data_IF_285158099192
#
_entry.id   IF_285158099192
#
_cell.length_a   1.000
_cell.length_b   1.000
_cell.length_c   1.000
_cell.angle_alpha   90.00
_cell.angle_beta   90.00
_cell.angle_gamma   90.00
#
_symmetry.space_group_name_H-M   'P 1'
#
loop_
_entity.id
_entity.type
_entity.pdbx_description
1 polymer ?
#
# COMPACT_ATOMS: atom_id res chain seq x y z
N UNK A 1 -18.48 -1.84 12.01
CA UNK A 1 -17.68 -2.72 12.75
C UNK A 1 -17.15 -3.61 11.53
N UNK A 2 -17.51 -5.17 11.85
CA UNK A 2 -16.62 -6.46 10.62
C UNK A 2 -17.27 -5.51 9.45
N UNK A 3 -18.98 -5.68 9.53
CA UNK A 3 -19.94 -5.32 8.28
C UNK A 3 -19.45 -4.37 7.42
N UNK A 4 -18.91 -3.51 8.22
CA UNK A 4 -18.54 -2.26 7.64
C UNK A 4 -17.03 -2.37 6.76
N UNK A 5 -16.66 -3.12 7.92
CA UNK A 5 -14.75 -3.33 6.90
C UNK A 5 -14.72 -4.33 5.71
N UNK A 6 -15.61 -4.82 5.70
CA UNK A 6 -16.13 -5.78 4.44
C UNK A 6 -16.61 -5.37 3.37
N UNK A 7 -17.77 -4.16 3.78
CA UNK A 7 -18.34 -3.11 2.53
C UNK A 7 -16.56 -2.38 2.17
N UNK A 8 -15.84 -1.84 3.25
CA UNK A 8 -15.26 -0.84 2.59
C UNK A 8 -14.13 -1.65 1.74
N UNK A 9 -13.22 -3.20 2.44
CA UNK A 9 -12.26 -3.53 1.54
C UNK A 9 -13.29 -3.83 0.38
N UNK A 10 -14.21 -4.52 0.15
CA UNK A 10 -15.04 -4.65 -1.75
C UNK A 10 -14.41 -3.19 -2.62
N UNK A 11 -14.90 -2.28 -2.06
CA UNK A 11 -14.70 -0.91 -3.11
C UNK A 11 -13.57 -0.78 -2.92
N UNK A 12 -12.25 -1.24 -1.77
CA UNK A 12 -11.12 -0.77 -2.18
C UNK A 12 -10.26 -2.18 -3.15
N UNK A 13 -10.63 -3.08 -2.81
CA UNK A 13 -10.07 -4.20 -3.77
C UNK A 13 -10.49 -4.45 -4.89
N UNK A 14 -12.37 -4.05 -5.48
CA UNK A 14 -12.57 -4.04 -6.57
C UNK A 14 -11.32 -2.32 -7.26
N UNK A 15 -11.44 -1.39 -6.72
CA UNK A 15 -10.37 -0.13 -7.16
C UNK A 15 -8.94 -0.59 -7.34
N UNK A 16 -8.56 -1.83 -7.01
CA UNK A 16 -6.72 -1.99 -6.41
C UNK A 16 -6.70 -3.17 -8.05
N UNK A 17 -7.42 -3.96 -7.60
CA UNK A 17 -7.45 -4.66 -8.83
C UNK A 17 -8.13 -4.82 -10.17
N UNK A 18 -8.94 -3.54 -10.21
CA UNK A 18 -9.78 -3.17 -11.39
C UNK A 18 -11.22 -4.76 -11.40
N UNK A 19 -11.66 -4.93 -10.61
CA UNK A 19 -12.78 -6.09 -10.42
C UNK A 19 -12.03 -7.38 -9.66
N UNK A 20 -12.82 -8.33 -9.57
CA UNK A 20 -12.36 -9.54 -8.78
C UNK A 20 -13.38 -9.21 -7.50
N UNK A 21 -13.23 -10.84 -6.82
CA UNK A 21 -13.99 -10.97 -5.79
C UNK A 21 -12.90 -11.33 -4.10
N UNK A 22 -13.72 -10.80 -3.24
CA UNK A 22 -13.04 -10.60 -2.00
C UNK A 22 -14.03 -11.19 -0.93
N UNK A 23 -13.81 -11.81 -0.13
CA UNK A 23 -14.26 -12.95 1.14
C UNK A 23 -13.49 -12.45 2.26
N UNK A 24 -14.15 -11.91 3.36
CA UNK A 24 -13.58 -11.48 4.40
C UNK A 24 -14.94 -12.33 5.58
N UNK A 25 -14.02 -13.34 6.08
CA UNK A 25 -15.21 -14.23 7.38
C UNK A 25 -14.60 -14.64 8.33
N UNK A 26 -15.49 -14.55 9.59
CA UNK A 26 -15.10 -15.35 10.78
C UNK A 26 -14.30 -17.04 10.37
N UNK A 27 -13.54 -17.47 11.20
CA UNK A 27 -13.69 -18.93 11.34
C UNK A 27 -14.68 -19.74 11.86
N UNK A 28 -15.04 -19.70 13.24
CA UNK A 28 -16.11 -20.33 14.06
C UNK A 28 -16.90 -18.96 14.68
N UNK A 29 -15.84 -18.50 15.31
CA UNK A 29 -16.05 -17.25 16.23
C UNK A 29 -15.33 -15.94 16.27
N UNK A 30 -15.93 -14.84 16.47
CA UNK A 30 -15.30 -13.51 16.71
C UNK A 30 -13.51 -13.90 17.47
N UNK A 31 -13.48 -14.82 18.49
CA UNK A 31 -11.79 -15.26 18.84
C UNK A 31 -11.27 -16.07 18.10
N UNK A 32 -12.08 -17.16 17.49
CA UNK A 32 -11.18 -17.84 16.21
C UNK A 32 -9.96 -17.59 15.19
N UNK A 33 -10.62 -16.31 14.89
CA UNK A 33 -10.13 -15.80 13.80
C UNK A 33 -10.58 -15.13 12.44
N UNK A 34 -10.09 -13.96 11.56
CA UNK A 34 -10.41 -13.70 10.43
C UNK A 34 -9.87 -14.88 9.16
N UNK A 35 -10.42 -14.80 8.55
CA UNK A 35 -10.03 -15.76 7.34
C UNK A 35 -10.42 -14.81 5.72
N UNK A 36 -9.11 -14.12 5.65
CA UNK A 36 -9.13 -13.40 3.79
C UNK A 36 -8.92 -14.32 2.71
N UNK A 37 -10.42 -14.16 1.89
CA UNK A 37 -9.99 -14.84 0.51
C UNK A 37 -9.88 -13.91 -0.33
N UNK A 38 -9.09 -13.87 -1.63
CA UNK A 38 -9.09 -12.91 -2.66
C UNK A 38 -9.03 -14.02 -3.92
N UNK A 39 -9.64 -13.29 -4.53
CA UNK A 39 -9.98 -13.74 -6.02
C UNK A 39 -9.56 -12.22 -6.91
N UNK A 40 -8.31 -12.09 -7.53
CA UNK A 40 -8.27 -11.24 -8.73
C UNK A 40 -8.84 -11.36 -10.08
N UNK A 41 -8.92 -10.47 -10.88
CA UNK A 41 -9.71 -11.17 -11.94
C UNK A 41 -8.87 -12.13 -13.29
N UNK A 42 -9.40 -13.13 -13.64
CA UNK A 42 -8.63 -13.78 -14.60
C UNK A 42 -8.32 -15.16 -13.59
N UNK A 43 -8.35 -15.40 -12.51
CA UNK A 43 -7.70 -16.39 -11.03
C UNK A 43 -9.17 -17.17 -11.57
N UNK A 44 -8.76 -18.71 -11.01
CA UNK A 44 -9.47 -19.20 -11.22
C UNK A 44 -9.97 -19.75 -9.46
N UNK A 45 -8.91 -19.30 -8.57
CA UNK A 45 -9.22 -20.11 -7.20
C UNK A 45 -9.42 -18.70 -6.31
N UNK A 46 -9.82 -18.99 -4.80
CA UNK A 46 -10.19 -17.75 -4.23
C UNK A 46 -9.21 -18.04 -2.86
N UNK A 47 -8.06 -18.85 -3.06
CA UNK A 47 -7.00 -19.12 -1.75
C UNK A 47 -6.23 -18.01 -1.76
N UNK A 48 -6.13 -17.32 -1.00
CA UNK A 48 -4.80 -16.43 -0.47
C UNK A 48 -3.28 -17.04 -1.08
N UNK A 49 -3.22 -18.53 -0.78
CA UNK A 49 -2.10 -19.14 -1.10
C UNK A 49 -1.64 -19.25 -2.58
N UNK A 50 -2.65 -19.24 -3.08
CA UNK A 50 -2.51 -19.36 -4.71
C UNK A 50 -2.50 -17.74 -5.25
N UNK A 51 -2.52 -17.26 -4.64
CA UNK A 51 -1.73 -15.63 -4.40
C UNK A 51 -0.22 -15.24 -5.56
N UNK A 52 0.19 -14.41 -6.38
CA UNK A 52 1.65 -13.90 -6.25
C UNK A 52 1.94 -13.10 -5.14
N UNK A 53 3.62 -13.27 -4.77
CA UNK A 53 3.79 -11.73 -3.18
C UNK A 53 3.07 -10.79 -3.66
N UNK A 54 3.22 -9.96 -4.65
CA UNK A 54 2.47 -8.76 -4.53
C UNK A 54 0.90 -8.98 -4.75
N UNK A 55 0.51 -9.48 -5.38
CA UNK A 55 -1.16 -9.87 -5.21
C UNK A 55 -1.71 -9.83 -3.55
N UNK A 56 -0.91 -10.76 -2.98
CA UNK A 56 -1.12 -11.09 -1.44
C UNK A 56 -0.82 -10.02 -0.87
N UNK A 57 0.44 -9.21 -0.68
CA UNK A 57 1.08 -7.82 -0.50
C UNK A 57 -0.69 -6.73 -0.24
N UNK A 58 -0.68 -6.91 -1.82
CA UNK A 58 -1.91 -5.57 -2.23
C UNK A 58 -2.90 -6.20 -1.34
N UNK A 59 -3.51 -7.12 -1.35
CA UNK A 59 -4.70 -7.51 -0.89
C UNK A 59 -4.55 -7.24 0.82
N UNK A 60 -3.75 -7.32 1.54
CA UNK A 60 -3.26 -7.07 2.67
C UNK A 60 -3.19 -5.84 3.11
N UNK A 61 -2.23 -5.00 2.33
CA UNK A 61 -2.82 -3.69 2.05
C UNK A 61 -4.17 -2.80 2.09
N UNK A 62 -5.11 -3.40 1.09
CA UNK A 62 -6.33 -3.19 1.05
C UNK A 62 -7.18 -3.32 2.42
N UNK A 63 -6.74 -4.35 3.00
CA UNK A 63 -7.75 -4.45 4.29
C UNK A 63 -7.34 -3.95 5.31
N UNK A 64 -5.54 -3.60 5.34
CA UNK A 64 -5.50 -2.61 6.34
C UNK A 64 -5.82 -1.03 6.19
N UNK A 65 -6.11 -0.85 4.57
CA UNK A 65 -6.92 0.73 4.59
C UNK A 65 -8.11 0.44 4.60
N UNK A 66 -8.98 -0.68 4.98
CA UNK A 66 -9.97 -0.48 4.90
C UNK A 66 -10.67 -0.46 6.45
N UNK A 67 -9.68 -0.71 7.20
CA UNK A 67 -9.83 -0.64 8.53
C UNK A 67 -9.37 0.70 8.98
N UNK A 68 -8.36 1.49 8.51
CA UNK A 68 -8.00 2.68 8.58
C UNK A 68 -9.05 3.61 8.17
N UNK A 69 -9.65 3.02 6.70
CA UNK A 69 -10.68 4.18 6.56
C UNK A 69 -11.62 4.39 7.54
N UNK A 70 -11.92 3.27 8.27
CA UNK A 70 -13.28 3.34 8.94
C UNK A 70 -12.53 4.06 10.53
N UNK A 71 -11.42 4.06 10.83
CA UNK A 71 -10.90 4.75 11.95
C UNK A 71 -9.89 5.27 11.52
N UNK A 72 -9.86 6.58 10.97
CA UNK A 72 -8.50 7.00 10.81
C UNK A 72 -7.79 7.72 11.62
N UNK A 73 -6.39 7.78 11.55
CA UNK A 73 -5.93 8.34 12.30
C UNK A 73 -4.84 9.41 11.67
N UNK A 74 -4.72 10.85 12.15
CA UNK A 74 -4.01 11.79 12.16
C UNK A 74 -2.96 11.17 10.59
N UNK A 75 -2.07 10.72 11.11
CA UNK A 75 -0.83 9.93 10.08
C UNK A 75 -0.92 8.77 9.70
N UNK A 76 -0.12 8.10 9.12
CA UNK A 76 0.30 6.83 8.78
C UNK A 76 1.48 6.69 8.48
N UNK A 77 2.11 5.72 9.10
CA UNK A 77 3.38 5.34 8.64
C UNK A 77 3.27 4.00 7.63
N UNK A 78 3.87 3.85 6.79
CA UNK A 78 4.05 2.89 5.87
C UNK A 78 6.00 2.68 5.80
N UNK A 79 6.43 1.08 6.11
CA UNK A 79 7.59 0.96 6.37
C UNK A 79 8.24 -0.18 4.81
N UNK A 80 8.62 0.47 3.58
CA UNK A 80 8.85 -0.80 2.68
C UNK A 80 7.70 -1.97 2.20
N UNK A 81 6.53 -1.36 2.47
CA UNK A 81 5.49 -1.95 1.79
C UNK A 81 5.27 -2.38 0.65
N UNK A 82 5.55 -1.38 -0.15
CA UNK A 82 5.78 -1.45 -1.83
C UNK A 82 6.97 -2.66 -2.47
N UNK A 83 7.99 -3.38 -1.52
CA UNK A 83 8.98 -3.67 -1.60
C UNK A 83 8.79 -4.89 -2.46
N UNK A 84 7.73 -5.99 -2.09
CA UNK A 84 6.96 -6.98 -2.92
C UNK A 84 6.31 -7.00 -3.85
N UNK A 85 6.00 -5.83 -4.25
CA UNK A 85 5.36 -5.12 -5.62
C UNK A 85 5.77 -5.23 -6.66
N UNK A 86 5.33 -5.38 -7.67
CA UNK A 86 5.85 -5.29 -9.10
C UNK A 86 5.67 -3.56 -9.64
N UNK A 87 6.13 -3.37 -10.76
CA UNK A 87 5.81 -2.09 -11.27
C UNK A 87 4.40 -1.62 -11.43
N UNK A 88 3.45 -2.65 -11.66
CA UNK A 88 1.82 -2.51 -12.18
C UNK A 88 1.36 -2.45 -10.76
N UNK A 89 1.92 -3.44 -9.92
CA UNK A 89 1.15 -3.39 -8.00
C UNK A 89 1.50 -2.31 -7.51
N UNK A 90 2.65 -1.34 -7.92
CA UNK A 90 3.38 0.13 -7.18
C UNK A 90 2.42 1.03 -7.59
N UNK A 91 2.35 0.49 -9.07
CA UNK A 91 1.58 2.03 -9.45
C UNK A 91 0.01 1.90 -8.86
N UNK A 92 -0.68 0.48 -8.75
CA UNK A 92 -2.03 0.56 -8.26
C UNK A 92 -1.91 1.08 -6.50
N UNK A 93 -0.88 0.54 -5.78
CA UNK A 93 -0.78 1.40 -4.26
C UNK A 93 -0.63 2.56 -4.19
N UNK A 94 0.64 3.06 -5.36
CA UNK A 94 0.27 4.53 -5.50
C UNK A 94 -0.85 5.25 -5.62
N UNK A 95 -2.14 4.93 -6.74
CA UNK A 95 -3.27 5.48 -6.31
C UNK A 95 -4.21 5.26 -5.22
N UNK A 96 -4.02 4.03 -4.96
CA UNK A 96 -5.03 4.00 -3.36
C UNK A 96 -4.36 5.06 -2.05
N UNK A 97 -2.71 5.35 -2.31
CA UNK A 97 -2.60 6.35 -1.28
C UNK A 97 -2.35 7.66 -1.75
N UNK A 98 -2.78 7.72 -2.60
CA UNK A 98 -3.09 8.93 -3.15
C UNK A 98 -4.74 9.40 -3.11
N UNK A 99 -5.52 8.63 -3.17
CA UNK A 99 -7.12 9.10 -2.73
C UNK A 99 -6.79 8.96 -1.54
N UNK A 100 -5.91 8.18 -0.79
CA UNK A 100 -6.52 8.18 1.18
C UNK A 100 -5.45 9.50 1.25
N UNK A 101 -4.72 9.57 1.14
CA UNK A 101 -3.73 11.47 1.24
C UNK A 101 -4.67 12.73 1.53
N UNK A 102 -6.33 12.43 0.79
CA UNK A 102 -6.60 13.80 0.73
C UNK A 102 -7.03 14.05 2.29
N UNK A 103 -7.14 12.53 2.90
CA UNK A 103 -7.91 12.75 4.41
C UNK A 103 -6.73 12.37 5.41
N UNK A 104 -5.32 11.47 5.23
CA UNK A 104 -4.49 11.35 5.86
C UNK A 104 -3.34 11.76 5.26
N UNK A 105 -2.58 12.09 6.12
CA UNK A 105 -0.79 12.45 5.82
C UNK A 105 -0.41 10.67 5.98
N UNK A 106 0.21 10.85 4.78
CA UNK A 106 1.26 9.69 4.94
C UNK A 106 2.78 9.65 5.07
N UNK A 107 3.36 9.00 5.42
CA UNK A 107 4.92 9.06 5.74
C UNK A 107 5.35 7.76 4.95
N UNK A 108 5.72 7.29 3.94
CA UNK A 108 6.27 6.19 3.47
C UNK A 108 7.98 6.22 3.25
N UNK A 109 8.54 5.47 3.40
CA UNK A 109 9.99 4.83 3.44
C UNK A 109 10.37 3.70 2.21
N UNK A 110 10.46 3.74 1.08
CA UNK A 110 10.75 3.26 0.11
C UNK A 110 11.88 3.90 -0.64
N UNK A 111 12.64 2.71 -1.47
CA UNK A 111 13.49 3.13 -2.32
C UNK A 111 13.16 2.71 -3.71
N UNK A 112 12.06 2.75 -4.39
CA UNK A 112 11.16 2.18 -5.44
C UNK A 112 11.20 3.55 -5.79
N UNK A 113 11.40 4.22 -7.00
CA UNK A 113 11.61 4.91 -7.63
C UNK A 113 9.87 6.21 -8.02
N UNK A 114 9.26 4.91 -8.75
CA UNK A 114 7.95 5.18 -9.27
C UNK A 114 7.35 5.90 -7.60
N UNK A 115 7.24 4.94 -6.58
CA UNK A 115 6.93 5.07 -5.60
C UNK A 115 6.89 6.76 -4.78
N UNK A 116 8.61 6.70 -5.42
CA UNK A 116 8.73 8.27 -4.92
C UNK A 116 8.42 9.41 -5.52
N UNK A 117 7.93 9.38 -7.10
CA UNK A 117 7.47 10.25 -7.66
C UNK A 117 6.27 10.70 -7.28
N UNK A 118 5.59 10.04 -6.33
CA UNK A 118 4.26 10.33 -5.88
C UNK A 118 4.30 11.23 -4.55
N UNK A 119 5.22 11.43 -4.22
CA UNK A 119 5.43 12.13 -2.40
C UNK A 119 5.27 13.64 -3.18
N UNK A 120 4.47 14.33 -2.26
CA UNK A 120 5.01 15.52 -2.38
C UNK A 120 6.22 15.90 -1.71
N UNK A 121 6.92 15.62 -0.86
CA UNK A 121 8.03 15.82 -0.27
C UNK A 121 8.71 14.91 0.05
N UNK A 122 10.15 15.13 -0.42
CA UNK A 122 11.40 13.71 -0.36
C UNK A 122 12.37 14.29 0.58
N UNK A 123 12.49 13.59 1.12
CA UNK A 123 13.55 12.90 2.83
C UNK A 123 14.27 12.17 2.23
N UNK A 124 15.76 12.08 1.97
CA UNK A 124 16.96 11.81 2.13
C UNK A 124 17.70 11.45 3.43
N UNK A 125 17.39 9.94 3.72
CA UNK A 125 18.61 9.42 4.77
C UNK A 125 20.08 9.34 4.23
N UNK A 126 20.50 10.06 4.82
CA UNK A 126 22.73 9.90 4.18
C UNK A 126 22.92 9.35 5.80
N UNK A 127 24.50 8.94 5.40
CA UNK A 127 25.31 8.50 6.66
C UNK A 127 26.38 9.02 6.39
N UNK A 128 27.04 10.62 6.46
CA UNK A 128 28.34 11.16 6.19
C UNK A 128 29.19 10.11 7.35
N UNK A 129 29.39 9.85 8.11
CA UNK A 129 30.14 9.43 8.95
C UNK A 129 29.34 8.10 9.81
N UNK A 130 30.19 6.53 9.95
CA UNK A 130 29.98 5.21 10.25
C UNK A 130 29.03 5.72 11.45
N UNK A 131 27.63 5.60 11.30
CA UNK A 131 26.96 5.36 12.88
C UNK A 131 26.42 6.70 13.15
N UNK A 132 26.66 7.49 12.34
CA UNK A 132 25.88 9.26 12.24
C UNK A 132 25.13 9.15 11.29
N UNK A 133 23.83 9.18 10.91
CA UNK A 133 22.29 9.40 10.18
C UNK A 133 22.19 11.37 9.96
N UNK A 134 22.06 11.20 9.05
CA UNK A 134 21.78 12.68 8.67
C UNK A 134 20.49 12.73 7.56
N UNK A 135 19.51 13.66 7.69
CA UNK A 135 18.48 13.99 7.22
C UNK A 135 18.86 15.18 6.17
N UNK A 136 18.90 14.84 5.05
CA UNK A 136 18.89 15.86 3.81
C UNK A 136 16.90 15.79 2.91
N UNK A 137 16.82 16.88 2.95
CA UNK A 137 15.57 17.52 2.06
C UNK A 137 15.70 17.13 0.49
N UNK A 138 15.09 16.96 -0.19
CA UNK A 138 15.59 16.91 -1.62
C UNK A 138 14.55 17.42 -2.70
N UNK A 139 14.68 18.38 -3.10
CA UNK A 139 14.25 18.56 -4.42
C UNK A 139 13.57 17.72 -5.33
N UNK A 140 12.21 17.93 -5.58
CA UNK A 140 11.96 16.86 -6.50
C UNK A 140 11.90 16.78 -7.73
N UNK A 141 12.26 18.12 -8.34
CA UNK A 141 12.81 18.71 -10.09
C UNK A 141 14.14 17.75 -10.13
N UNK A 142 14.87 18.41 -9.08
CA UNK A 142 16.06 18.07 -9.08
C UNK A 142 16.30 16.77 -8.93
N UNK A 143 15.77 15.74 -8.00
CA UNK A 143 15.68 14.51 -7.71
C UNK A 143 15.44 13.87 -9.53
N UNK A 144 14.79 14.35 -10.33
CA UNK A 144 14.57 13.73 -11.25
C UNK A 144 15.21 13.97 -12.66
N UNK A 145 16.28 15.21 -12.59
CA UNK A 145 17.19 15.30 -12.87
C UNK A 145 18.32 14.40 -12.86
N UNK A 146 18.66 13.77 -11.39
CA UNK A 146 19.43 12.83 -11.63
C UNK A 146 19.09 11.94 -11.02
N UNK A 147 17.60 11.52 -12.17
CA UNK A 147 17.48 10.34 -12.21
C UNK A 147 17.28 9.23 -10.69
N UNK A 148 17.28 10.00 -9.36
CA UNK A 148 16.80 9.26 -8.04
C UNK A 148 15.40 8.78 -8.69
N UNK A 149 14.54 9.35 -9.07
CA UNK A 149 12.67 9.37 -9.29
C UNK A 149 12.74 8.87 -10.59
N UNK A 150 11.96 8.51 -10.58
CA UNK A 150 10.89 8.01 -12.24
C UNK A 150 10.59 9.13 -12.75
N UNK A 151 10.62 9.39 -14.66
CA UNK A 151 10.22 10.03 -15.27
C UNK A 151 9.10 9.70 -15.19
N UNK A 152 7.99 10.72 -15.13
CA UNK A 152 6.71 11.01 -15.22
C UNK A 152 6.07 10.90 -16.35
#
# INVERSE_FOLDING_TARGET
TFDQVISVLKVLFHKVFNGGEERLSLEDDWQSGVKLMARPPGKKNSSLALLSGGEKALTALALVFAIFRLNPAPFCVLDEVDAPLDDANVGRFCNLVKELSEQVQFIYITHNKLAMTMATDLLGVTMPEPGTSKLVTVDLEQAKEYGLVAES
#
